data_IF_951132250151
#
_entry.id   IF_951132250151
#
_cell.length_a   1.000
_cell.length_b   1.000
_cell.length_c   1.000
_cell.angle_alpha   90.00
_cell.angle_beta   90.00
_cell.angle_gamma   90.00
#
_symmetry.space_group_name_H-M   'P 1'
#
loop_
_entity.id
_entity.type
_entity.pdbx_description
1 polymer ?
#
# COMPACT_ATOMS: atom_id res chain seq x y z
N UNK A 1 -9.05 -23.62 21.76
CA UNK A 1 -7.96 -23.45 21.41
C UNK A 1 -8.19 -22.24 21.23
N UNK A 2 -6.88 -21.28 21.28
CA UNK A 2 -6.99 -19.71 21.19
C UNK A 2 -6.24 -19.41 19.49
N UNK A 3 -7.92 -19.42 19.03
CA UNK A 3 -7.52 -19.63 17.31
C UNK A 3 -7.17 -17.88 17.26
N UNK A 4 -7.03 -16.70 18.07
CA UNK A 4 -6.51 -14.99 17.38
C UNK A 4 -5.10 -15.28 17.63
N UNK A 5 -4.35 -16.52 19.16
CA UNK A 5 -2.96 -16.49 19.34
C UNK A 5 -2.18 -16.95 17.84
N UNK A 6 -2.69 -17.83 17.00
CA UNK A 6 -2.41 -18.44 15.41
C UNK A 6 -2.60 -17.23 14.22
N UNK A 7 -3.40 -16.83 14.59
CA UNK A 7 -3.71 -15.86 13.41
C UNK A 7 -2.95 -14.46 13.58
N UNK A 8 -2.33 -13.77 14.70
CA UNK A 8 -1.72 -13.48 15.19
C UNK A 8 -0.41 -13.36 14.86
N UNK A 9 -0.04 -14.63 15.33
CA UNK A 9 1.30 -14.93 14.81
C UNK A 9 1.60 -14.82 13.04
N UNK A 10 0.34 -15.85 12.32
CA UNK A 10 0.51 -16.04 11.07
C UNK A 10 0.55 -13.95 10.59
N UNK A 11 0.19 -13.44 11.44
CA UNK A 11 0.02 -12.08 10.56
C UNK A 11 1.35 -11.05 11.13
N UNK A 12 2.36 -11.90 12.33
CA UNK A 12 3.38 -11.22 12.63
C UNK A 12 4.64 -11.77 11.14
N UNK A 13 4.14 -12.66 10.86
CA UNK A 13 5.16 -13.29 9.42
C UNK A 13 4.54 -12.31 8.32
N UNK A 14 3.36 -11.61 7.63
CA UNK A 14 2.88 -10.87 6.82
C UNK A 14 3.68 -9.22 7.28
N UNK A 15 3.59 -9.01 8.37
CA UNK A 15 4.46 -8.10 8.60
C UNK A 15 5.87 -8.18 8.33
N UNK A 16 6.74 -9.02 8.29
CA UNK A 16 7.90 -9.42 8.11
C UNK A 16 8.07 -9.53 6.12
N UNK A 17 7.00 -9.88 5.71
CA UNK A 17 7.36 -9.94 4.03
C UNK A 17 6.30 -8.53 3.65
N UNK A 18 5.58 -8.04 4.08
CA UNK A 18 4.69 -6.28 3.35
C UNK A 18 5.95 -5.91 2.52
N UNK A 19 5.53 -5.30 1.14
CA UNK A 19 6.08 -4.65 0.10
C UNK A 19 7.08 -5.86 -0.49
N UNK A 20 7.58 -7.09 -0.17
CA UNK A 20 8.06 -8.30 -1.13
C UNK A 20 7.48 -8.85 -2.07
N UNK A 21 6.38 -8.79 -1.69
CA UNK A 21 5.53 -9.60 -2.57
C UNK A 21 4.95 -9.39 -3.77
N UNK A 22 5.48 -8.43 -4.41
CA UNK A 22 4.93 -7.21 -6.02
C UNK A 22 3.42 -6.85 -5.67
N UNK A 23 2.65 -7.37 -7.12
CA UNK A 23 1.54 -7.00 -6.86
C UNK A 23 0.38 -7.25 -6.17
N UNK A 24 1.27 -8.93 -5.11
CA UNK A 24 0.37 -10.11 -4.21
C UNK A 24 0.34 -8.94 -2.81
N UNK A 25 -0.73 -9.31 -2.16
CA UNK A 25 -0.62 -8.86 -0.54
C UNK A 25 0.38 -9.64 0.21
N UNK A 26 0.80 -9.61 0.85
CA UNK A 26 1.70 -10.35 2.00
C UNK A 26 0.50 -11.26 2.83
N UNK A 27 0.88 -12.95 2.74
CA UNK A 27 -0.09 -13.74 3.67
C UNK A 27 1.11 -14.60 4.41
N UNK A 28 0.34 -14.76 5.49
CA UNK A 28 0.76 -15.37 6.33
C UNK A 28 0.24 -17.08 6.77
N UNK A 29 0.64 -18.04 7.48
CA UNK A 29 0.40 -19.20 7.78
C UNK A 29 0.95 -20.34 8.38
N UNK A 30 0.35 -20.87 9.67
CA UNK A 30 0.79 -21.38 11.08
C UNK A 30 -0.34 -22.56 10.52
N UNK A 31 0.09 -23.77 10.92
CA UNK A 31 0.02 -25.48 10.37
C UNK A 31 0.30 -25.42 12.36
N UNK A 32 -1.04 -26.25 13.35
CA UNK A 32 -1.11 -26.27 14.57
C UNK A 32 -2.02 -27.53 14.76
N UNK A 33 -1.01 -29.10 15.33
CA UNK A 33 -1.43 -29.98 15.76
C UNK A 33 -1.13 -30.56 17.16
N UNK A 34 -2.01 -30.83 17.86
CA UNK A 34 -2.03 -31.11 19.45
C UNK A 34 -1.79 -30.73 20.04
N UNK A 35 -1.56 -28.69 20.15
CA UNK A 35 -1.63 -27.77 20.46
C UNK A 35 -0.01 -26.78 20.11
N UNK A 36 0.87 -27.95 19.54
CA UNK A 36 2.07 -27.39 18.91
C UNK A 36 1.79 -26.93 17.41
N UNK A 37 2.54 -25.76 17.12
CA UNK A 37 3.09 -25.26 15.74
C UNK A 37 4.37 -26.63 14.90
N UNK A 38 3.40 -27.08 13.69
CA UNK A 38 4.41 -27.92 13.41
C UNK A 38 4.78 -27.45 11.73
N UNK A 39 4.21 -26.04 11.52
CA UNK A 39 4.44 -25.53 10.28
C UNK A 39 4.18 -24.13 10.59
N UNK A 40 4.86 -23.38 9.36
CA UNK A 40 5.01 -21.86 9.50
C UNK A 40 5.30 -21.91 8.05
N UNK A 41 5.05 -20.54 7.68
CA UNK A 41 4.91 -20.34 6.30
C UNK A 41 4.14 -18.56 6.26
N UNK A 42 4.75 -18.18 4.76
CA UNK A 42 4.89 -17.02 4.14
C UNK A 42 5.06 -16.87 2.90
N UNK A 43 4.15 -16.07 1.97
CA UNK A 43 4.35 -15.62 0.28
C UNK A 43 5.94 -14.82 0.92
N UNK A 44 6.55 -15.28 0.38
CA UNK A 44 8.01 -14.18 0.56
C UNK A 44 8.25 -13.48 -0.84
N UNK A 45 8.22 -13.95 -1.94
CA UNK A 45 8.15 -12.97 -3.62
C UNK A 45 7.19 -13.27 -4.39
N UNK A 46 6.83 -12.78 -5.40
CA UNK A 46 5.77 -12.70 -6.24
C UNK A 46 6.03 -14.18 -7.18
N UNK A 47 5.68 -14.84 -7.51
CA UNK A 47 5.54 -16.11 -8.59
C UNK A 47 6.22 -17.33 -7.43
N UNK A 48 6.64 -17.05 -6.27
CA UNK A 48 6.85 -18.30 -5.24
C UNK A 48 5.69 -19.09 -4.52
N UNK A 49 5.94 -19.98 -4.60
CA UNK A 49 5.07 -21.07 -3.12
C UNK A 49 4.48 -20.06 -2.19
N UNK A 50 3.05 -20.13 -2.48
CA UNK A 50 2.11 -19.24 -1.11
C UNK A 50 2.43 -19.97 0.05
N UNK A 51 1.93 -18.98 1.18
CA UNK A 51 1.95 -19.20 2.43
C UNK A 51 1.59 -20.90 3.00
N UNK A 52 0.54 -20.91 2.42
CA UNK A 52 0.00 -22.19 2.59
C UNK A 52 0.69 -23.48 2.08
N UNK A 53 1.11 -23.57 1.21
CA UNK A 53 2.46 -24.31 0.78
C UNK A 53 3.47 -24.86 1.29
N UNK A 54 3.91 -23.37 1.76
CA UNK A 54 5.06 -23.53 2.52
C UNK A 54 4.90 -23.72 3.70
N UNK A 55 4.00 -23.29 4.48
CA UNK A 55 3.68 -23.93 6.06
C UNK A 55 3.05 -25.48 5.89
N UNK A 56 2.60 -26.03 4.32
CA UNK A 56 2.10 -27.20 4.49
C UNK A 56 3.68 -27.96 4.53
N UNK A 57 4.72 -27.38 3.73
CA UNK A 57 5.68 -28.52 3.67
C UNK A 57 6.99 -28.13 4.84
N UNK A 58 6.58 -27.46 5.78
CA UNK A 58 7.42 -27.53 6.88
C UNK A 58 6.52 -28.50 7.54
N UNK A 59 5.61 -28.57 7.31
CA UNK A 59 4.48 -29.61 8.34
C UNK A 59 4.76 -31.09 8.30
N UNK A 60 4.63 -31.56 6.84
CA UNK A 60 4.83 -32.40 6.39
C UNK A 60 3.86 -33.45 6.55
N UNK A 61 4.17 -34.55 6.98
CA UNK A 61 3.45 -35.74 7.38
C UNK A 61 2.51 -35.20 8.64
N UNK A 62 3.03 -34.40 9.62
CA UNK A 62 2.22 -33.53 10.73
C UNK A 62 1.02 -32.52 10.56
N UNK A 63 0.83 -32.12 9.43
CA UNK A 63 -0.67 -31.59 8.93
C UNK A 63 -1.69 -32.86 8.60
N UNK A 64 -1.42 -33.73 8.57
CA UNK A 64 -2.56 -34.93 8.39
C UNK A 64 -3.44 -34.73 10.19
N UNK A 65 -4.87 -34.86 9.72
CA UNK A 65 -5.75 -34.28 10.86
C UNK A 65 -5.43 -32.75 11.53
N UNK A 66 -4.29 -31.86 11.05
CA UNK A 66 -3.91 -30.76 11.62
C UNK A 66 -4.98 -29.37 11.33
N UNK A 67 -5.07 -28.37 11.75
CA UNK A 67 -5.13 -27.33 11.36
C UNK A 67 -4.64 -26.32 10.63
N UNK A 68 -5.13 -25.55 9.58
CA UNK A 68 -4.38 -24.60 9.27
C UNK A 68 -5.40 -23.14 9.34
N UNK A 69 -3.75 -22.22 10.23
CA UNK A 69 -4.46 -20.62 10.25
C UNK A 69 -3.89 -20.33 9.28
N UNK A 70 -4.41 -19.16 8.63
CA UNK A 70 -4.18 -18.10 7.27
C UNK A 70 -4.71 -16.50 7.24
N UNK A 71 -4.14 -15.50 7.31
CA UNK A 71 -4.64 -13.99 7.49
C UNK A 71 -5.11 -14.11 6.42
N UNK A 72 -5.05 -14.32 5.19
CA UNK A 72 -6.14 -14.56 3.76
C UNK A 72 -6.67 -15.58 3.50
N UNK A 73 -7.92 -15.84 2.96
CA UNK A 73 -8.72 -17.21 2.19
C UNK A 73 -8.17 -17.76 1.35
N UNK A 74 -7.65 -19.18 1.65
CA UNK A 74 -7.00 -19.52 0.83
C UNK A 74 -7.22 -20.04 -0.56
N UNK A 75 -6.49 -19.98 -1.90
CA UNK A 75 -6.89 -19.73 -2.90
C UNK A 75 -7.13 -20.63 -3.81
N UNK A 76 -8.25 -20.84 -4.70
CA UNK A 76 -7.82 -22.07 -5.56
C UNK A 76 -8.22 -21.97 -6.80
N UNK A 77 -7.87 -20.72 -7.49
CA UNK A 77 -7.38 -20.48 -8.56
C UNK A 77 -6.00 -20.83 -9.11
N UNK A 78 -5.79 -21.53 -10.54
CA UNK A 78 -4.77 -22.22 -11.21
C UNK A 78 -3.98 -20.67 -11.74
N UNK A 79 -2.90 -20.13 -11.13
CA UNK A 79 -2.18 -19.06 -10.72
C UNK A 79 -0.79 -19.84 -11.88
N UNK A 80 0.29 -18.91 -11.30
CA UNK A 80 2.09 -19.41 -11.67
C UNK A 80 2.14 -20.76 -10.69
N UNK A 81 1.54 -21.24 -10.29
CA UNK A 81 1.67 -21.96 -9.02
C UNK A 81 0.05 -22.83 -8.93
N UNK A 82 0.05 -24.15 -9.04
CA UNK A 82 -1.26 -25.16 -8.41
C UNK A 82 -2.17 -24.17 -7.20
N UNK A 83 -3.42 -24.31 -7.25
CA UNK A 83 -4.13 -24.09 -6.34
C UNK A 83 -3.62 -24.51 -4.71
N UNK A 84 -4.14 -23.70 -3.83
CA UNK A 84 -3.26 -23.98 -2.38
C UNK A 84 -5.37 -25.11 -1.79
N UNK A 85 -6.20 -24.74 -2.50
CA UNK A 85 -6.74 -25.99 -2.13
C UNK A 85 -6.95 -27.51 -2.38
N UNK A 86 -6.06 -27.45 -3.37
CA UNK A 86 -5.68 -28.94 -3.67
C UNK A 86 -4.55 -29.56 -2.61
N UNK A 87 -3.71 -28.69 -2.22
CA UNK A 87 -2.97 -29.13 -1.31
C UNK A 87 -3.03 -28.93 0.01
N UNK A 88 -4.23 -27.83 0.56
CA UNK A 88 -4.85 -28.14 1.67
C UNK A 88 -5.40 -29.88 1.91
N UNK A 89 -6.26 -30.44 0.81
CA UNK A 89 -6.80 -31.72 0.83
C UNK A 89 -5.71 -32.54 0.78
N UNK A 90 -4.69 -32.71 0.04
CA UNK A 90 -3.92 -33.67 -0.38
C UNK A 90 -2.85 -33.75 1.14
N UNK A 91 -2.58 -32.88 1.99
CA UNK A 91 -1.56 -32.64 2.94
C UNK A 91 -2.69 -33.26 4.20
N UNK A 92 -4.21 -33.49 3.91
CA UNK A 92 -4.90 -34.13 5.10
C UNK A 92 -5.27 -33.22 6.45
N UNK A 93 -5.17 -31.91 6.18
CA UNK A 93 -5.71 -30.84 6.60
C UNK A 93 -7.38 -31.48 7.29
N UNK A 94 -7.90 -31.35 8.55
CA UNK A 94 -9.14 -31.32 8.97
C UNK A 94 -9.92 -29.99 9.48
N UNK A 95 -9.09 -29.04 9.54
CA UNK A 95 -9.55 -27.28 9.88
C UNK A 95 -8.81 -26.47 8.62
N UNK A 96 -9.66 -25.29 8.42
CA UNK A 96 -9.02 -24.01 8.32
C UNK A 96 -9.76 -22.69 8.65
N UNK A 97 -8.83 -22.06 9.52
CA UNK A 97 -9.34 -21.34 10.02
C UNK A 97 -8.65 -19.56 9.07
N UNK A 98 -9.68 -18.93 8.87
CA UNK A 98 -8.86 -17.29 8.42
C UNK A 98 -9.27 -16.32 8.57
N UNK A 99 -8.87 -15.58 8.19
CA UNK A 99 -8.89 -14.05 9.31
C UNK A 99 -10.00 -13.23 8.05
N UNK A 100 -9.49 -13.25 6.93
CA UNK A 100 -10.09 -12.19 5.82
C UNK A 100 -10.58 -12.94 4.89
N UNK A 101 -11.80 -12.60 4.19
CA UNK A 101 -12.37 -13.29 3.00
C UNK A 101 -11.82 -12.70 1.76
N UNK A 102 -11.31 -13.12 0.34
CA UNK A 102 -10.66 -12.67 -0.16
C UNK A 102 -11.83 -12.29 -1.62
N UNK A 103 -11.99 -10.80 -1.13
CA UNK A 103 -12.93 -10.16 -2.21
C UNK A 103 -12.66 -10.36 -3.75
N UNK A 104 -11.13 -10.28 -3.95
CA UNK A 104 -10.61 -9.83 -5.27
C UNK A 104 -10.21 -11.66 -5.96
N UNK A 105 -10.58 -12.58 -5.93
CA UNK A 105 -11.03 -13.60 -6.14
C UNK A 105 -11.77 -14.90 -5.92
N UNK A 106 -12.32 -15.79 -6.70
CA UNK A 106 -13.47 -16.63 -6.17
C UNK A 106 -12.17 -17.40 -5.50
N UNK A 107 -12.69 -18.09 -4.12
CA UNK A 107 -12.41 -19.21 -3.51
C UNK A 107 -13.07 -20.40 -4.29
N UNK A 108 -12.49 -21.39 -3.62
CA UNK A 108 -13.02 -22.53 -3.42
C UNK A 108 -13.63 -23.37 -2.18
N UNK A 109 -14.13 -22.70 -1.08
CA UNK A 109 -14.40 -23.44 -0.03
C UNK A 109 -14.96 -24.03 0.17
N UNK A 110 -15.97 -24.44 -0.61
CA UNK A 110 -16.74 -25.45 -0.98
C UNK A 110 -16.47 -27.02 -1.19
N UNK A 111 -15.57 -26.78 -2.39
CA UNK A 111 -14.45 -28.01 -2.83
C UNK A 111 -13.91 -28.36 -1.06
N UNK A 112 -13.46 -27.52 -0.59
CA UNK A 112 -12.80 -27.94 0.67
C UNK A 112 -13.51 -28.60 2.08
N UNK A 113 -14.88 -28.00 2.18
CA UNK A 113 -15.90 -28.48 2.66
C UNK A 113 -16.53 -29.71 2.23
N UNK A 114 -16.45 -30.33 0.98
CA UNK A 114 -17.09 -31.46 0.00
C UNK A 114 -15.98 -32.12 0.89
N UNK A 115 -14.40 -32.23 0.81
CA UNK A 115 -13.30 -33.02 1.44
C UNK A 115 -13.33 -33.61 2.82
N UNK A 116 -14.37 -32.68 3.55
CA UNK A 116 -14.87 -33.12 4.83
C UNK A 116 -13.83 -32.43 5.75
N UNK A 117 -13.27 -30.91 5.24
CA UNK A 117 -12.26 -30.11 5.67
C UNK A 117 -13.08 -28.74 6.55
N UNK A 118 -13.47 -29.07 7.59
CA UNK A 118 -13.67 -28.01 8.85
C UNK A 118 -13.32 -26.50 8.41
N UNK A 119 -14.40 -25.52 7.66
CA UNK A 119 -13.83 -23.84 7.12
C UNK A 119 -14.45 -22.85 7.80
N UNK A 120 -13.31 -22.63 8.70
CA UNK A 120 -14.33 -21.16 9.46
C UNK A 120 -13.46 -19.76 8.90
N UNK A 121 -14.17 -18.83 9.27
CA UNK A 121 -13.51 -17.19 9.12
C UNK A 121 -13.35 -17.03 10.58
N UNK A 122 -12.28 -16.48 11.05
CA UNK A 122 -12.20 -15.75 12.49
C UNK A 122 -11.78 -13.61 12.32
N UNK A 123 -12.88 -13.04 11.87
CA UNK A 123 -12.62 -11.80 12.05
C UNK A 123 -11.84 -11.62 13.03
N UNK A 124 -10.36 -10.61 12.90
CA UNK A 124 -9.55 -9.59 13.50
C UNK A 124 -9.24 -8.24 12.59
N UNK A 125 -9.41 -7.00 13.29
CA UNK A 125 -9.57 -5.90 12.35
C UNK A 125 -8.34 -5.17 12.17
N UNK A 126 -7.06 -5.53 12.76
CA UNK A 126 -5.69 -5.23 12.63
C UNK A 126 -5.70 -5.79 11.15
N UNK A 127 -6.18 -6.92 11.25
CA UNK A 127 -5.77 -8.06 9.65
C UNK A 127 -6.59 -7.67 8.65
N UNK A 128 -7.82 -7.40 8.57
CA UNK A 128 -8.74 -6.70 7.78
C UNK A 128 -8.45 -5.14 6.78
N UNK A 129 -7.98 -4.48 8.48
CA UNK A 129 -7.23 -3.33 7.86
C UNK A 129 -6.13 -3.21 6.82
N UNK A 130 -5.10 -4.89 7.08
CA UNK A 130 -4.19 -4.41 6.47
C UNK A 130 -4.23 -4.66 4.99
N UNK A 131 -5.30 -5.40 4.60
CA UNK A 131 -5.75 -6.19 3.06
C UNK A 131 -6.73 -5.33 2.54
N UNK A 132 -7.43 -4.31 3.71
CA UNK A 132 -8.50 -3.25 2.93
C UNK A 132 -7.62 -2.68 1.80
N UNK A 133 -6.23 -2.00 1.39
CA UNK A 133 -5.57 -1.53 0.27
C UNK A 133 -5.56 -2.20 -0.45
N UNK A 134 -5.07 -3.39 -0.50
CA UNK A 134 -5.26 -4.06 -1.71
C UNK A 134 -6.34 -4.23 -2.52
N UNK A 135 -7.52 -4.95 -1.57
CA UNK A 135 -8.93 -4.82 -2.13
C UNK A 135 -9.51 -3.49 -2.81
N UNK A 136 -9.15 -2.58 -2.08
CA UNK A 136 -9.75 -1.52 -2.94
C UNK A 136 -8.75 -1.04 -4.08
N UNK A 137 -8.02 -1.45 -3.98
CA UNK A 137 -6.95 -1.27 -5.01
C UNK A 137 -7.64 -2.01 -6.51
N UNK A 138 -7.98 -2.94 -6.53
CA UNK A 138 -8.04 -4.33 -7.15
C UNK A 138 -9.87 -4.30 -6.91
N UNK A 139 -10.87 -3.85 -6.38
CA UNK A 139 -12.20 -3.79 -6.65
C UNK A 139 -12.40 -2.44 -7.65
N UNK A 140 -11.39 -1.24 -7.52
CA UNK A 140 -11.79 0.21 -8.39
C UNK A 140 -10.82 0.04 -9.28
N UNK A 141 -10.08 -0.84 -9.49
CA UNK A 141 -9.35 -0.81 -10.98
C UNK A 141 -8.34 0.59 -10.80
N UNK A 142 -8.22 1.44 -9.66
CA UNK A 142 -6.97 2.86 -9.15
C UNK A 142 -6.33 2.06 -8.40
N UNK A 143 -5.25 2.41 -8.40
CA UNK A 143 -3.72 2.89 -7.24
C UNK A 143 -4.81 2.79 -5.66
N UNK A 144 -4.16 2.13 -4.78
CA UNK A 144 -4.85 2.35 -3.41
C UNK A 144 -3.22 4.10 -2.97
N UNK A 145 -4.18 5.07 -2.69
CA UNK A 145 -3.31 6.33 -3.14
C UNK A 145 -3.13 6.98 -1.57
N UNK A 146 -1.66 7.21 -0.96
CA UNK A 146 -1.53 7.73 0.58
C UNK A 146 -0.92 9.18 -0.02
N UNK A 147 -1.65 10.13 0.57
CA UNK A 147 -0.98 12.08 0.65
C UNK A 147 -0.13 11.82 2.09
N UNK A 148 0.83 11.62 1.29
CA UNK A 148 1.87 11.98 2.69
C UNK A 148 2.68 13.68 2.80
N UNK A 149 2.70 13.88 4.25
CA UNK A 149 3.25 15.39 4.24
C UNK A 149 3.51 15.29 5.06
N UNK A 150 4.61 16.74 5.44
CA UNK A 150 5.67 16.94 6.80
C UNK A 150 4.97 18.40 7.22
N UNK A 151 4.50 18.83 8.16
CA UNK A 151 3.85 19.72 8.65
C UNK A 151 4.43 20.58 10.13
N UNK A 152 4.49 21.65 10.18
CA UNK A 152 4.48 22.45 11.75
C UNK A 152 3.07 22.01 12.54
N UNK A 153 3.63 22.81 13.73
CA UNK A 153 2.18 22.49 14.67
C UNK A 153 0.88 23.35 13.88
N UNK A 154 1.41 24.37 13.24
CA UNK A 154 0.45 25.26 12.32
C UNK A 154 0.06 25.20 10.96
N UNK A 155 0.62 23.65 10.67
CA UNK A 155 0.02 23.30 9.42
C UNK A 155 0.70 23.85 8.09
N UNK A 156 2.26 24.70 8.23
CA UNK A 156 2.86 24.82 7.07
C UNK A 156 4.45 23.94 6.88
N UNK A 157 4.31 23.86 5.24
CA UNK A 157 4.85 22.68 4.50
C UNK A 157 6.47 23.28 4.53
N UNK A 158 6.38 24.79 3.90
CA UNK A 158 7.98 25.33 4.17
C UNK A 158 7.54 26.66 4.74
N UNK A 159 8.68 27.49 4.74
CA UNK A 159 8.74 28.93 5.00
C UNK A 159 8.16 29.77 3.73
N UNK A 160 8.12 30.59 3.81
CA UNK A 160 7.87 31.78 2.58
C UNK A 160 8.65 32.16 1.88
N UNK A 161 10.16 31.36 1.97
CA UNK A 161 11.30 31.50 1.01
C UNK A 161 11.52 30.47 0.70
N UNK A 162 10.20 29.39 0.40
CA UNK A 162 10.39 28.12 -0.05
C UNK A 162 11.16 27.44 0.69
N UNK A 163 11.86 27.41 1.83
CA UNK A 163 12.64 26.67 2.24
C UNK A 163 12.06 25.66 3.47
N UNK A 164 12.25 23.75 3.16
CA UNK A 164 11.47 23.06 3.93
C UNK A 164 12.36 22.15 4.60
N UNK A 165 12.96 22.46 4.58
CA UNK A 165 14.33 21.12 5.20
C UNK A 165 15.33 21.98 6.41
N UNK A 166 14.56 21.39 7.44
CA UNK A 166 14.22 19.95 8.20
C UNK A 166 12.63 20.53 8.68
N UNK A 167 11.29 20.56 8.81
CA UNK A 167 10.27 20.30 9.87
C UNK A 167 10.27 19.15 10.35
N UNK A 168 9.90 18.16 9.20
CA UNK A 168 10.24 16.70 10.51
C UNK A 168 11.15 16.42 11.03
N UNK A 169 11.69 15.71 12.21
CA UNK A 169 12.62 14.87 12.83
C UNK A 169 13.32 13.93 11.57
N UNK A 170 14.65 12.95 12.15
CA UNK A 170 14.82 11.74 11.35
C UNK A 170 14.23 10.77 11.84
N UNK A 171 13.60 10.33 12.91
CA UNK A 171 12.96 9.28 13.19
C UNK A 171 11.74 9.47 12.00
N UNK A 172 10.69 10.63 11.86
CA UNK A 172 9.84 10.46 11.54
C UNK A 172 9.84 10.25 9.63
N UNK A 173 11.27 10.95 8.98
CA UNK A 173 12.02 10.48 7.67
C UNK A 173 12.15 8.63 7.07
N UNK A 174 12.86 7.80 8.65
CA UNK A 174 12.88 7.26 8.43
C UNK A 174 11.45 5.89 8.49
N UNK A 175 10.65 6.62 9.43
CA UNK A 175 9.10 5.70 8.75
C UNK A 175 8.47 6.16 7.64
N UNK A 176 8.81 7.34 6.77
CA UNK A 176 8.53 7.58 5.15
C UNK A 176 8.97 6.55 4.50
N UNK A 177 10.46 6.36 4.53
CA UNK A 177 11.24 5.56 3.69
C UNK A 177 10.57 3.71 4.09
N UNK A 178 9.58 3.84 5.35
CA UNK A 178 9.40 2.46 5.37
C UNK A 178 7.74 2.20 4.55
N UNK A 179 7.43 3.27 4.57
CA UNK A 179 6.18 3.98 3.61
C UNK A 179 6.26 3.68 2.18
N UNK A 180 7.40 4.18 1.90
CA UNK A 180 7.90 4.49 0.70
C UNK A 180 8.08 2.83 0.14
N UNK A 181 8.76 1.69 1.02
CA UNK A 181 8.81 0.57 0.71
C UNK A 181 7.41 -0.18 0.56
N UNK A 182 6.51 0.43 1.25
CA UNK A 182 5.27 -0.79 1.16
C UNK A 182 4.53 -0.51 -0.24
N UNK A 183 4.91 0.22 -0.75
CA UNK A 183 4.34 1.04 -2.05
C UNK A 183 4.44 0.68 -3.24
N UNK A 184 4.71 1.28 -4.33
CA UNK A 184 4.62 0.35 -5.85
C UNK A 184 5.43 1.48 -6.44
N UNK A 185 4.81 2.70 -6.21
CA UNK A 185 5.06 4.13 -6.90
C UNK A 185 5.09 5.23 -5.77
N UNK A 186 6.13 6.53 -6.10
CA UNK A 186 6.32 7.22 -5.55
C UNK A 186 5.68 8.59 -6.43
N UNK A 187 4.75 9.43 -6.55
CA UNK A 187 4.18 10.65 -7.02
C UNK A 187 4.47 11.55 -6.61
N UNK A 188 5.12 12.37 -8.15
CA UNK A 188 5.46 14.07 -7.67
C UNK A 188 5.23 15.04 -9.14
N UNK A 189 4.83 16.03 -8.56
CA UNK A 189 4.81 17.14 -9.17
C UNK A 189 6.35 17.52 -10.07
N UNK A 190 6.27 17.44 -11.45
CA UNK A 190 7.40 18.59 -12.41
C UNK A 190 7.86 18.73 -11.94
N UNK A 191 7.78 20.41 -11.15
CA UNK A 191 8.80 21.16 -10.33
C UNK A 191 9.32 20.56 -9.22
N UNK A 192 8.77 19.99 -8.20
CA UNK A 192 9.35 19.14 -7.68
C UNK A 192 10.44 18.39 -7.63
N UNK A 193 9.79 17.60 -8.73
CA UNK A 193 11.33 17.06 -9.73
C UNK A 193 12.05 17.09 -10.13
N UNK A 194 11.99 18.77 -10.84
CA UNK A 194 12.81 19.37 -11.71
C UNK A 194 14.00 20.02 -10.48
N UNK A 195 13.39 20.89 -9.56
CA UNK A 195 14.17 21.72 -8.25
C UNK A 195 14.51 20.97 -7.13
N UNK A 196 13.94 20.38 -6.80
CA UNK A 196 14.07 19.19 -5.86
C UNK A 196 15.46 17.69 -5.69
N UNK A 197 15.19 17.44 -7.39
CA UNK A 197 15.99 16.52 -7.64
C UNK A 197 15.66 15.00 -6.54
N UNK A 198 14.90 14.60 -6.04
CA UNK A 198 14.41 13.67 -5.46
C UNK A 198 14.85 12.23 -5.72
N UNK A 199 15.63 11.96 -4.72
CA UNK A 199 15.81 10.30 -5.36
C UNK A 199 14.95 9.17 -5.11
N UNK A 200 13.57 9.39 -4.77
CA UNK A 200 12.06 8.68 -4.85
C UNK A 200 12.53 7.06 -4.86
N UNK A 201 13.15 7.04 -3.56
CA UNK A 201 13.42 5.28 -3.42
C UNK A 201 13.48 5.59 -1.56
N UNK A 202 13.40 4.03 -0.75
CA UNK A 202 13.54 3.75 -0.01
C UNK A 202 15.02 3.57 0.88
N UNK A 203 15.74 4.44 1.02
CA UNK A 203 17.09 3.98 1.51
C UNK A 203 17.80 2.87 2.08
N UNK A 204 16.78 2.71 2.78
CA UNK A 204 17.19 1.44 3.96
C UNK A 204 16.88 0.21 3.30
N UNK A 205 15.98 0.09 2.35
CA UNK A 205 15.30 -0.96 1.48
C UNK A 205 15.65 -0.90 -0.04
N UNK A 206 16.66 -1.16 -0.57
CA UNK A 206 17.30 -1.20 -2.25
C UNK A 206 16.52 -1.93 -2.56
N UNK A 207 16.34 -3.17 -2.44
CA UNK A 207 16.20 -4.36 -3.22
C UNK A 207 15.37 -4.12 -3.88
N UNK A 208 13.80 -3.07 -3.39
CA UNK A 208 12.69 -2.99 -3.68
C UNK A 208 13.05 -1.77 -4.78
N UNK A 209 13.03 -2.27 -6.27
CA UNK A 209 12.45 -0.94 -7.42
C UNK A 209 11.48 -0.39 -6.89
N UNK A 210 11.02 0.48 -6.83
CA UNK A 210 9.68 1.50 -6.20
C UNK A 210 9.84 2.35 -7.45
N UNK A 211 8.82 2.64 -8.60
CA UNK A 211 8.62 3.37 -9.47
C UNK A 211 8.80 5.04 -8.85
N UNK A 212 9.20 5.71 -10.22
CA UNK A 212 9.31 7.23 -9.94
C UNK A 212 8.11 7.34 -10.97
N UNK A 213 7.24 8.35 -10.34
CA UNK A 213 5.77 8.80 -10.89
C UNK A 213 5.96 10.21 -10.73
N UNK A 214 5.98 11.20 -12.69
CA UNK A 214 6.35 12.42 -12.38
C UNK A 214 4.64 12.81 -13.24
N UNK A 215 3.77 14.29 -12.77
CA UNK A 215 3.42 14.44 -13.29
C UNK A 215 3.83 16.03 -13.91
N UNK A 216 3.86 15.97 -15.29
CA UNK A 216 4.49 16.93 -16.13
C UNK A 216 3.05 17.66 -16.78
N UNK A 217 2.74 18.90 -16.83
CA UNK A 217 1.90 20.00 -17.60
C UNK A 217 3.02 20.21 -18.50
N UNK A 218 3.04 19.70 -19.69
CA UNK A 218 4.07 20.07 -20.77
C UNK A 218 5.37 18.94 -21.08
N UNK A 219 6.30 19.55 -22.10
CA UNK A 219 7.41 18.99 -22.02
C UNK A 219 7.88 18.57 -20.82
N UNK A 220 8.81 17.40 -20.49
CA UNK A 220 9.09 16.80 -19.69
C UNK A 220 11.36 16.94 -20.03
N UNK A 221 11.75 17.29 -19.52
CA UNK A 221 13.10 17.20 -19.10
C UNK A 221 13.36 16.24 -18.03
N UNK A 222 14.44 15.21 -18.03
CA UNK A 222 15.40 14.31 -17.44
C UNK A 222 16.08 15.40 -16.64
N UNK A 223 16.77 15.04 -15.28
CA UNK A 223 17.41 15.71 -14.65
C UNK A 223 18.87 14.88 -14.65
N UNK A 224 19.98 15.15 -14.58
CA UNK A 224 21.14 14.64 -14.94
C UNK A 224 21.39 13.29 -13.65
N UNK A 225 20.82 13.20 -12.67
CA UNK A 225 21.34 12.60 -11.69
C UNK A 225 20.37 11.02 -11.57
N UNK A 226 18.99 11.54 -13.03
CA UNK A 226 18.17 10.49 -13.31
C UNK A 226 18.48 9.78 -14.43
N UNK A 227 19.21 10.28 -15.21
CA UNK A 227 19.95 10.21 -16.73
C UNK A 227 20.96 9.20 -16.85
N UNK A 228 20.92 8.19 -16.66
CA UNK A 228 21.42 6.55 -16.18
C UNK A 228 20.23 5.28 -16.12
N UNK A 229 20.51 4.72 -16.66
CA UNK A 229 19.41 3.07 -17.10
C UNK A 229 18.71 2.40 -16.09
N UNK A 230 19.06 2.95 -14.34
CA UNK A 230 18.70 2.18 -13.46
C UNK A 230 17.62 3.27 -13.07
N UNK A 231 17.73 4.48 -13.15
CA UNK A 231 16.38 5.56 -12.77
C UNK A 231 15.92 6.06 -13.90
N UNK A 232 15.70 6.24 -15.66
CA UNK A 232 15.47 5.87 -16.16
C UNK A 232 14.24 4.94 -16.15
N UNK A 233 15.04 3.58 -16.20
CA UNK A 233 13.95 2.72 -16.38
C UNK A 233 12.85 2.63 -15.14
N UNK A 234 13.03 2.70 -13.67
CA UNK A 234 11.94 3.47 -12.79
C UNK A 234 11.09 4.69 -13.43
N UNK A 235 11.44 5.55 -13.86
CA UNK A 235 10.48 6.63 -14.51
C UNK A 235 9.52 6.03 -15.20
N UNK A 236 8.45 7.01 -15.19
CA UNK A 236 6.72 7.35 -15.62
C UNK A 236 6.97 8.71 -15.32
N UNK A 237 6.63 9.25 -16.84
CA UNK A 237 6.11 10.44 -17.05
C UNK A 237 4.29 10.60 -17.16
N UNK A 238 3.63 10.87 -16.32
CA UNK A 238 2.11 11.12 -17.03
C UNK A 238 2.10 12.70 -17.08
N UNK A 239 1.48 13.38 -18.54
CA UNK A 239 1.81 14.34 -19.72
C UNK A 239 0.13 14.30 -20.47
N UNK A 240 0.04 15.82 -20.62
CA UNK A 240 -0.94 15.54 -22.45
C UNK A 240 0.11 15.99 -23.20
N UNK A 241 1.30 16.23 -23.01
CA UNK A 241 2.31 16.42 -23.88
C UNK A 241 2.74 15.23 -24.62
N UNK A 242 2.58 15.04 -25.60
CA UNK A 242 2.90 13.73 -26.50
C UNK A 242 4.37 13.72 -27.00
N UNK A 243 5.05 12.99 -26.43
CA UNK A 243 6.88 12.91 -26.65
C UNK A 243 7.27 11.47 -26.17
N UNK A 244 8.47 11.47 -26.58
CA UNK A 244 9.12 9.93 -26.23
C UNK A 244 10.73 10.58 -25.73
N UNK A 245 10.43 9.62 -24.26
CA UNK A 245 12.48 9.99 -23.41
C UNK A 245 12.80 8.44 -23.72
N UNK A 246 14.17 8.33 -24.46
CA UNK A 246 14.93 7.32 -23.88
C UNK A 246 14.64 6.25 -22.62
N UNK A 247 14.54 5.11 -22.57
CA UNK A 247 14.87 4.56 -21.43
C UNK A 247 13.39 4.61 -20.54
N UNK A 248 12.50 5.64 -20.59
CA UNK A 248 11.40 6.17 -19.93
C UNK A 248 9.86 5.95 -20.33
N UNK A 249 9.32 5.32 -19.41
CA UNK A 249 7.67 5.20 -19.53
C UNK A 249 7.02 6.47 -19.32
N UNK A 250 6.75 6.75 -21.00
CA UNK A 250 5.69 7.81 -20.68
C UNK A 250 4.26 8.01 -21.15
N UNK A 251 3.18 8.16 -20.44
CA UNK A 251 1.70 7.84 -19.94
C UNK A 251 1.30 9.45 -20.78
N UNK A 252 0.67 9.36 -21.72
CA UNK A 252 -0.02 10.42 -22.54
C UNK A 252 -1.82 10.06 -22.17
N UNK A 253 -2.04 11.31 -21.70
CA UNK A 253 -3.54 11.34 -21.25
C UNK A 253 -4.22 12.77 -22.14
N UNK A 254 -5.46 12.82 -22.12
CA UNK A 254 -5.72 13.89 -22.46
C UNK A 254 -6.34 14.72 -21.32
N UNK A 255 -6.21 15.19 -20.24
CA UNK A 255 -6.09 15.30 -19.09
C UNK A 255 -5.34 15.02 -17.88
N UNK A 256 -4.98 16.14 -16.91
CA UNK A 256 -4.23 15.58 -15.77
C UNK A 256 -5.69 15.62 -14.45
N UNK A 257 -6.35 15.07 -15.17
CA UNK A 257 -7.44 14.72 -13.50
C UNK A 257 -6.55 13.16 -12.76
N UNK A 258 -6.81 13.76 -11.24
CA UNK A 258 -6.48 12.67 -10.31
C UNK A 258 -6.53 11.29 -10.81
N UNK A 259 -8.33 11.32 -11.00
CA UNK A 259 -8.56 9.70 -11.64
C UNK A 259 -8.40 9.15 -12.61
N UNK A 260 -7.98 10.06 -13.71
CA UNK A 260 -7.57 9.45 -15.19
C UNK A 260 -5.99 9.28 -14.90
N UNK A 261 -5.32 9.93 -14.61
CA UNK A 261 -4.00 9.69 -13.55
C UNK A 261 -3.61 8.23 -13.09
N UNK A 262 -4.95 7.91 -11.94
CA UNK A 262 -5.08 7.07 -11.24
C UNK A 262 -4.72 5.52 -11.92
N UNK A 263 -6.35 5.65 -12.83
CA UNK A 263 -6.39 4.43 -13.84
C UNK A 263 -5.24 4.39 -14.63
N UNK A 264 -5.09 5.16 -15.73
CA UNK A 264 -3.77 5.28 -16.43
C UNK A 264 -2.57 3.93 -15.63
N UNK A 265 -2.07 4.56 -14.38
CA UNK A 265 -1.20 4.24 -13.08
C UNK A 265 -1.68 2.12 -13.16
N UNK A 266 -2.60 2.24 -12.79
CA UNK A 266 -3.47 1.04 -12.33
C UNK A 266 -2.88 0.15 -13.58
N UNK A 267 -3.43 0.33 -15.27
CA UNK A 267 -2.74 -0.09 -15.42
C UNK A 267 -1.25 -0.60 -16.20
N UNK A 268 -0.83 0.17 -15.47
CA UNK A 268 1.13 0.32 -15.49
C UNK A 268 1.66 -0.67 -14.25
N UNK A 269 0.53 -1.46 -13.64
CA UNK A 269 0.66 -2.41 -12.57
C UNK A 269 1.06 -1.57 -11.22
N UNK A 270 0.67 -0.35 -11.20
CA UNK A 270 0.54 0.06 -9.83
C UNK A 270 -0.61 0.07 -8.71
N UNK A 271 -0.38 -0.65 -7.61
CA UNK A 271 -1.87 -1.34 -6.76
C UNK A 271 -1.39 -0.18 -5.69
N UNK A 272 -0.47 0.61 -5.47
CA UNK A 272 -0.26 1.19 -4.12
C UNK A 272 0.61 2.27 -4.50
N UNK A 273 0.02 3.88 -4.32
CA UNK A 273 0.74 5.02 -4.81
C UNK A 273 0.86 5.56 -3.84
N UNK A 274 2.24 6.50 -3.23
CA UNK A 274 2.40 7.41 -2.49
C UNK A 274 2.62 8.93 -2.72
N UNK A 275 1.74 9.90 -2.60
CA UNK A 275 2.12 11.24 -2.88
C UNK A 275 2.85 11.93 -2.01
N UNK A 276 3.94 12.58 -2.52
CA UNK A 276 4.67 13.35 -1.71
C UNK A 276 5.51 14.28 -2.15
N UNK A 277 5.43 14.85 -3.29
CA UNK A 277 6.52 16.04 -4.09
C UNK A 277 5.02 17.28 -4.37
N UNK A 278 5.33 18.15 -4.38
CA UNK A 278 4.12 19.21 -4.93
C UNK A 278 3.02 19.61 -4.43
N UNK A 279 3.11 20.92 -3.59
CA UNK A 279 1.59 21.86 -2.64
C UNK A 279 0.82 21.52 -3.94
N UNK A 280 1.15 21.91 -5.68
CA UNK A 280 -0.10 22.03 -6.34
C UNK A 280 -0.49 20.21 -7.06
N UNK A 281 0.28 19.87 -6.41
CA UNK A 281 -0.52 18.08 -6.98
C UNK A 281 -0.93 18.08 -5.81
N UNK A 282 -0.25 18.17 -4.61
CA UNK A 282 -1.37 17.25 -3.49
C UNK A 282 -2.57 18.11 -3.26
N UNK A 283 -2.27 19.44 -4.19
CA UNK A 283 -3.95 20.06 -4.11
C UNK A 283 -5.16 19.83 -4.64
N UNK A 284 -4.14 19.21 -6.10
CA UNK A 284 -5.15 18.17 -7.30
C UNK A 284 -6.34 17.20 -6.54
N UNK A 285 -5.03 16.36 -6.07
CA UNK A 285 -6.04 14.71 -5.35
C UNK A 285 -6.72 15.30 -4.30
N UNK A 286 -6.41 16.27 -3.30
CA UNK A 286 -7.25 16.59 -2.03
C UNK A 286 -8.50 17.15 -3.01
N UNK A 287 -9.03 18.16 -3.67
CA UNK A 287 -9.88 18.86 -4.29
C UNK A 287 -10.54 17.93 -5.33
N UNK A 288 -10.15 16.87 -5.64
CA UNK A 288 -11.01 15.60 -6.18
C UNK A 288 -11.76 15.23 -5.57
N UNK A 289 -10.94 14.56 -4.87
CA UNK A 289 -11.10 13.77 -3.40
C UNK A 289 -10.66 12.74 -3.90
N UNK A 290 -9.99 12.24 -4.35
CA UNK A 290 -9.20 11.27 -5.08
C UNK A 290 -7.96 10.47 -4.74
N UNK A 291 -8.09 9.99 -3.16
CA UNK A 291 -7.52 9.75 -2.22
C UNK A 291 -7.79 8.76 -0.90
N UNK A 292 -7.23 7.67 -0.66
CA UNK A 292 -6.96 6.70 0.13
C UNK A 292 -7.47 7.10 1.89
N UNK A 293 -5.84 7.49 2.24
CA UNK A 293 -5.27 7.63 3.29
C UNK A 293 -4.59 9.27 3.51
N UNK A 294 -4.18 9.82 4.33
CA UNK A 294 -3.32 10.85 4.53
C UNK A 294 -2.40 10.96 5.88
N UNK A 295 -1.21 10.81 5.57
CA UNK A 295 -0.09 10.14 6.38
C UNK A 295 0.46 11.95 6.60
N UNK A 296 0.05 12.20 8.19
CA UNK A 296 0.21 13.46 8.25
C UNK A 296 1.12 13.48 9.51
N UNK A 297 2.83 14.09 9.25
CA UNK A 297 3.48 13.81 10.25
C UNK A 297 3.53 15.35 10.74
N UNK A 298 3.63 15.76 12.26
CA UNK A 298 3.20 17.13 12.75
C UNK A 298 4.70 17.14 13.64
N UNK A 299 5.21 18.38 12.99
CA UNK A 299 6.36 18.55 13.90
C UNK A 299 5.87 19.39 15.32
N UNK A 300 6.71 19.44 16.19
CA UNK A 300 6.87 20.14 16.89
C UNK A 300 7.49 21.61 16.80
N UNK A 301 6.60 22.35 16.28
CA UNK A 301 7.25 24.18 15.46
C UNK A 301 6.47 24.93 15.20
N UNK A 302 6.44 25.99 15.10
CA UNK A 302 5.39 26.54 15.11
C UNK A 302 6.27 27.94 13.54
N UNK A 303 5.30 28.28 12.83
CA UNK A 303 6.27 28.84 11.88
C UNK A 303 5.88 30.52 11.68
N UNK A 304 4.11 30.45 11.26
CA UNK A 304 3.76 31.42 11.37
C UNK A 304 4.06 31.89 9.63
N UNK A 305 4.31 33.55 9.24
CA UNK A 305 4.36 33.33 7.72
C UNK A 305 2.73 32.98 7.02
N UNK A 306 2.78 33.90 5.59
CA UNK A 306 1.75 34.05 4.81
C UNK A 306 0.88 31.87 4.36
N UNK A 307 0.00 32.60 4.07
CA UNK A 307 -1.04 31.13 3.55
C UNK A 307 -0.14 30.20 2.59
N UNK A 308 0.60 30.93 1.78
CA UNK A 308 1.40 29.86 0.60
C UNK A 308 1.95 29.01 1.02
N UNK A 309 2.54 28.32 2.11
CA UNK A 309 2.66 26.80 2.34
C UNK A 309 1.73 26.26 3.34
N UNK A 310 0.36 27.04 3.46
CA UNK A 310 -0.43 25.94 3.92
C UNK A 310 -0.74 24.45 3.33
N UNK A 311 -1.01 23.52 4.20
CA UNK A 311 -1.10 21.87 3.55
C UNK A 311 -2.12 22.35 2.49
N UNK A 312 -3.35 23.03 3.27
CA UNK A 312 -4.21 22.89 1.79
C UNK A 312 -4.55 24.45 1.47
N UNK A 313 -4.54 24.56 0.39
CA UNK A 313 -5.14 25.80 0.15
C UNK A 313 -6.01 25.43 -1.24
N UNK A 314 -7.00 26.47 -1.41
CA UNK A 314 -8.50 26.60 -1.85
C UNK A 314 -8.46 27.41 -2.33
N UNK A 315 -9.26 27.77 -3.46
CA UNK A 315 -9.51 29.42 -4.59
C UNK A 315 -10.83 29.11 -3.90
N UNK A 316 -11.63 28.51 -3.63
CA UNK A 316 -13.11 28.31 -3.26
C UNK A 316 -12.70 27.30 -1.87
N UNK A 317 -13.32 27.22 -0.82
CA UNK A 317 -13.46 26.37 0.34
C UNK A 317 -14.66 26.07 0.19
N UNK A 318 -14.43 24.52 0.29
CA UNK A 318 -15.69 24.11 0.57
C UNK A 318 -16.53 24.26 1.65
N UNK A 319 -17.94 23.94 1.44
CA UNK A 319 -19.05 24.40 2.25
C UNK A 319 -18.76 23.21 3.34
N UNK A 320 -19.42 24.00 4.68
CA UNK A 320 -19.65 22.08 6.30
C UNK A 320 -19.88 21.46 5.00
N UNK A 321 -21.01 21.72 4.77
CA UNK A 321 -22.16 20.13 3.99
C UNK A 321 -21.33 19.40 2.99
N UNK A 322 -20.16 19.97 2.85
CA UNK A 322 -19.11 19.09 1.72
C UNK A 322 -17.61 18.97 2.24
N UNK A 323 -17.71 18.94 3.06
CA UNK A 323 -15.84 18.47 3.36
C UNK A 323 -16.16 17.11 3.56
N UNK A 324 -14.96 16.80 3.57
CA UNK A 324 -14.57 15.29 3.35
C UNK A 324 -14.23 14.82 4.41
N UNK A 325 -15.35 13.87 5.20
CA UNK A 325 -15.10 13.30 6.23
C UNK A 325 -13.62 12.17 6.59
N UNK A 326 -12.57 11.78 7.21
CA UNK A 326 -11.79 11.38 7.91
C UNK A 326 -11.30 10.67 9.12
N UNK A 327 -11.92 9.21 9.29
CA UNK A 327 -11.40 8.34 9.94
C UNK A 327 -9.84 8.26 10.66
N UNK A 328 -10.10 8.66 11.94
CA UNK A 328 -8.54 8.67 12.28
C UNK A 328 -8.12 6.89 12.66
N UNK A 329 -6.87 6.27 12.06
CA UNK A 329 -6.75 4.98 12.12
C UNK A 329 -5.43 4.72 12.55
N UNK A 330 -4.56 5.72 13.00
CA UNK A 330 -3.19 5.53 13.90
C UNK A 330 -2.47 6.37 14.40
N UNK A 331 -2.40 6.50 15.51
CA UNK A 331 -1.63 7.93 16.35
C UNK A 331 0.16 7.16 16.37
N UNK A 332 1.09 7.68 15.55
CA UNK A 332 2.27 7.55 16.15
C UNK A 332 2.97 8.41 16.81
N UNK A 333 4.02 8.38 17.69
CA UNK A 333 5.17 9.63 18.53
C UNK A 333 6.80 8.73 17.40
N UNK A 334 6.96 9.67 17.32
CA UNK A 334 8.39 10.05 16.59
C UNK A 334 9.59 10.27 17.39
N UNK A 335 9.74 10.17 18.49
CA UNK A 335 10.68 11.10 19.04
C UNK A 335 9.86 12.29 19.86
N UNK A 336 9.95 13.59 19.15
CA UNK A 336 8.86 14.47 19.32
C UNK A 336 8.04 15.46 18.57
N UNK A 337 8.27 14.40 17.70
CA UNK A 337 7.16 14.40 16.18
C UNK A 337 6.27 13.66 16.13
N UNK A 338 4.54 13.60 15.70
CA UNK A 338 3.26 13.18 15.62
C UNK A 338 3.21 12.40 14.15
N UNK A 339 2.82 11.46 13.67
CA UNK A 339 2.05 10.62 12.73
C UNK A 339 1.14 10.29 13.24
N UNK A 340 -0.45 11.32 12.66
CA UNK A 340 -1.46 10.80 12.31
C UNK A 340 -1.91 10.35 11.11
N UNK A 341 -2.54 8.77 10.88
CA UNK A 341 -3.00 8.28 9.91
C UNK A 341 -4.37 8.53 9.72
N UNK A 342 -4.75 9.19 8.65
CA UNK A 342 -6.25 9.40 8.92
C UNK A 342 -6.38 8.52 7.59
N UNK A 343 -8.00 8.10 7.00
CA UNK A 343 -8.29 7.49 5.74
C UNK A 343 -9.87 8.16 6.00
N UNK A 344 -10.00 8.00 4.37
CA UNK A 344 -10.85 8.65 4.00
C UNK A 344 -12.23 7.88 4.38
N UNK A 345 -13.52 8.50 4.43
CA UNK A 345 -14.38 8.02 5.02
C UNK A 345 -15.24 7.86 3.41
N UNK A 346 -15.33 6.43 2.96
CA UNK A 346 -15.62 6.23 1.75
C UNK A 346 -17.25 5.74 2.13
N UNK A 347 -18.06 6.59 1.61
CA UNK A 347 -19.76 6.12 1.42
C UNK A 347 -19.88 4.82 1.24
N UNK A 348 -19.78 3.19 2.43
CA UNK A 348 -19.17 2.33 1.98
C UNK A 348 -20.66 1.69 1.43
N UNK A 349 -20.69 1.66 0.37
CA UNK A 349 -21.77 0.36 -0.80
C UNK A 349 -22.13 -0.63 -0.38
N UNK A 350 -20.86 -1.38 0.31
CA UNK A 350 -20.54 -2.53 0.84
C UNK A 350 -20.84 -3.11 2.10
N UNK A 351 -21.18 -1.84 3.20
CA UNK A 351 -21.69 -2.49 4.70
C UNK A 351 -22.66 -2.73 5.00
N UNK A 352 -23.09 -3.25 3.65
CA UNK A 352 -24.66 -4.11 4.32
C UNK A 352 -25.04 -4.97 3.15
N UNK A 353 -24.10 -6.77 3.36
CA UNK A 353 -24.77 -7.43 2.71
C UNK A 353 -24.05 -8.57 3.81
#
# INVERSE_FOLDING_TARGET
>A
MNNNLYLDKAFELVKWTDGQTGSNPAVGCIVVKDNRIVGIGAHLTEGEAHAEVNALNMAGRHAIGATLYCTLEPCSHFGKTPPCTQKIIDSGIKRVVYAVQDKSLHSDIDAMKAHGIVVDQLYISEIDDYYQPFFKAKLRKIPYTILKMGVTLDGKTADDDDVSKWITNEASRNHAHCVRYTSDAILVGYNTYKHDQPTLDSRNYRDKRIRKVVISNGLFEINDKDNNDYDKSRLIVVTTTDQSIDGVTVIVLTDLHPETILEALYLHKINRIIIEGGMQTMRAFVSARTFDEIHQYIAPKILGGSSKHQFLITDQPSQMSEITDLSLVSVKTFDQDVLLIYRKDDVDVYRHH
#
